data_IF_399277477166
#
_entry.id   IF_399277477166
#
_cell.length_a   1.000
_cell.length_b   1.000
_cell.length_c   1.000
_cell.angle_alpha   90.00
_cell.angle_beta   90.00
_cell.angle_gamma   90.00
#
_symmetry.space_group_name_H-M   'P 1'
#
loop_
_entity.id
_entity.type
_entity.pdbx_description
1 polymer ?
#
# COMPACT_ATOMS: atom_id res chain seq x y z
N UNK A 1 2.87 11.42 18.23
CA UNK A 1 1.87 11.17 18.02
C UNK A 1 1.04 9.29 18.03
N UNK A 2 0.32 9.33 18.80
CA UNK A 2 -0.07 7.48 18.89
C UNK A 2 -0.86 7.64 17.70
N UNK A 3 -0.74 6.57 17.11
CA UNK A 3 -1.55 6.34 15.79
C UNK A 3 -2.24 4.81 16.35
N UNK A 4 -3.45 4.74 16.33
CA UNK A 4 -3.98 3.04 16.32
C UNK A 4 -5.47 2.87 15.85
N UNK A 5 -5.56 2.15 15.04
CA UNK A 5 -6.98 2.10 14.36
C UNK A 5 -7.44 0.71 14.17
N UNK A 6 -8.19 0.40 14.79
CA UNK A 6 -8.20 -1.21 14.42
C UNK A 6 -10.13 -1.84 14.47
N UNK A 7 -11.07 -1.25 13.47
CA UNK A 7 -11.78 -1.98 13.30
C UNK A 7 -12.32 -3.79 13.71
N UNK A 8 -13.81 -3.39 14.52
CA UNK A 8 -14.29 -4.64 14.59
C UNK A 8 -14.28 -5.40 13.52
N UNK A 9 -15.04 -4.97 12.33
CA UNK A 9 -15.01 -5.47 11.15
C UNK A 9 -13.17 -6.61 10.63
N UNK A 10 -12.71 -5.91 11.53
CA UNK A 10 -11.17 -6.48 10.77
C UNK A 10 -10.89 -7.51 11.48
N UNK A 11 -11.43 -7.83 12.93
CA UNK A 11 -11.40 -9.48 13.24
C UNK A 11 -12.17 -10.55 12.73
N UNK A 12 -12.92 -10.47 12.24
CA UNK A 12 -13.83 -10.82 11.27
C UNK A 12 -13.49 -11.33 10.10
N UNK A 13 -12.84 -10.10 9.27
CA UNK A 13 -12.15 -10.42 8.34
C UNK A 13 -11.02 -11.64 8.30
N UNK A 14 -10.00 -10.84 9.51
CA UNK A 14 -9.23 -11.99 9.51
C UNK A 14 -9.26 -13.51 9.99
N UNK A 15 -10.21 -14.15 11.15
CA UNK A 15 -11.03 -15.15 10.97
C UNK A 15 -11.43 -15.99 9.60
N UNK A 16 -11.78 -15.63 8.80
CA UNK A 16 -12.17 -15.71 7.44
C UNK A 16 -10.93 -16.12 6.49
N UNK A 17 -10.06 -15.20 7.03
CA UNK A 17 -8.80 -15.43 6.12
C UNK A 17 -8.29 -16.95 6.67
N UNK A 18 -7.97 -16.64 7.92
CA UNK A 18 -7.68 -17.98 8.41
C UNK A 18 -8.34 -19.22 7.83
N UNK A 19 -9.68 -19.37 7.64
CA UNK A 19 -10.81 -20.33 7.21
C UNK A 19 -9.80 -20.67 5.60
N UNK A 20 -10.19 -19.55 4.95
CA UNK A 20 -10.33 -19.31 3.56
C UNK A 20 -8.36 -20.00 3.07
N UNK A 21 -7.50 -19.61 4.15
CA UNK A 21 -6.00 -20.08 3.62
C UNK A 21 -5.61 -21.19 3.18
N UNK A 22 -6.63 -22.35 3.71
CA UNK A 22 -6.75 -23.62 3.56
C UNK A 22 -6.46 -24.08 2.03
N UNK A 23 -7.55 -23.25 1.33
CA UNK A 23 -8.00 -23.82 0.11
C UNK A 23 -6.96 -23.00 -1.04
N UNK A 24 -5.80 -22.17 -0.62
CA UNK A 24 -4.80 -21.10 -1.56
C UNK A 24 -3.60 -21.76 -1.55
N UNK A 25 -3.05 -22.08 -2.87
CA UNK A 25 -2.16 -22.24 -3.58
C UNK A 25 -0.76 -20.95 -3.39
N UNK A 26 -1.16 -19.68 -3.31
CA UNK A 26 -0.37 -18.62 -3.61
C UNK A 26 -0.99 -17.28 -2.38
N UNK A 27 -0.38 -16.87 -1.90
CA UNK A 27 -0.82 -15.45 -1.23
C UNK A 27 0.03 -14.06 -2.30
N UNK A 28 -0.76 -12.67 -2.92
CA UNK A 28 -0.41 -12.16 -3.65
C UNK A 28 -0.40 -11.12 -2.23
N UNK A 29 0.36 -10.67 -1.90
CA UNK A 29 0.26 -9.42 -0.91
C UNK A 29 0.75 -8.10 -2.14
N UNK A 30 -0.04 -7.43 -1.74
CA UNK A 30 0.01 -5.86 -2.28
C UNK A 30 0.49 -4.70 -0.81
N UNK A 31 1.25 -4.51 -1.51
CA UNK A 31 2.43 -3.09 -0.37
C UNK A 31 1.85 -1.96 -0.96
N UNK A 32 2.26 -0.85 -0.43
CA UNK A 32 2.60 0.62 -0.83
C UNK A 32 3.97 0.51 -1.29
N UNK A 33 4.46 1.10 -2.14
CA UNK A 33 6.04 1.22 -2.68
C UNK A 33 6.49 2.36 -2.16
N UNK A 34 5.68 3.24 -1.03
CA UNK A 34 6.04 4.76 -0.71
C UNK A 34 6.82 3.72 0.82
N UNK A 35 5.68 2.55 0.75
CA UNK A 35 6.19 2.46 2.81
C UNK A 35 6.22 0.82 2.82
N UNK A 36 7.48 0.16 2.20
CA UNK A 36 7.21 -1.71 2.02
C UNK A 36 6.77 -2.24 3.05
N UNK A 37 7.60 -1.64 3.74
CA UNK A 37 7.79 -2.91 5.15
C UNK A 37 6.38 -2.27 6.39
N UNK A 38 6.06 -1.50 6.49
CA UNK A 38 5.13 -0.90 6.80
C UNK A 38 3.29 -0.88 6.09
N UNK A 39 3.79 -1.04 5.33
CA UNK A 39 2.26 -1.68 4.45
C UNK A 39 2.26 -2.96 5.10
N UNK A 40 2.97 -3.88 5.29
CA UNK A 40 3.21 -5.61 5.48
C UNK A 40 2.29 -5.95 6.78
N UNK A 41 1.14 -6.55 6.70
CA UNK A 41 -0.05 -7.23 7.59
C UNK A 41 1.38 -8.24 8.16
N UNK A 42 2.06 -8.42 9.45
CA UNK A 42 2.61 -9.65 10.27
C UNK A 42 1.96 -10.66 10.21
N UNK A 43 0.74 -10.95 10.30
CA UNK A 43 -0.37 -11.13 10.66
C UNK A 43 -0.43 -12.68 9.60
N UNK A 44 0.11 -12.06 7.85
CA UNK A 44 0.01 -12.36 7.07
C UNK A 44 1.54 -13.98 7.06
N UNK A 45 2.62 -13.31 7.33
CA UNK A 45 3.41 -14.04 7.33
C UNK A 45 3.61 -15.47 8.28
N UNK A 46 2.86 -15.62 9.10
CA UNK A 46 2.43 -16.50 10.45
C UNK A 46 1.42 -17.04 9.40
N UNK A 47 0.24 -16.91 9.05
CA UNK A 47 -0.64 -17.80 8.19
C UNK A 47 -0.41 -18.15 6.89
N UNK A 48 0.48 -17.21 6.19
CA UNK A 48 0.97 -17.77 4.80
C UNK A 48 2.62 -18.55 4.90
N UNK A 49 2.74 -19.32 5.90
CA UNK A 49 4.26 -20.02 5.94
C UNK A 49 4.52 -20.78 5.18
N UNK A 50 3.53 -21.85 4.91
CA UNK A 50 3.25 -23.00 4.19
C UNK A 50 2.67 -22.90 2.39
N UNK A 51 2.64 -21.04 1.79
CA UNK A 51 2.47 -21.19 0.53
C UNK A 51 3.49 -20.19 -0.01
N UNK A 52 3.76 -20.56 -1.36
CA UNK A 52 4.13 -19.40 -1.94
C UNK A 52 3.79 -18.03 -2.45
N UNK A 53 4.14 -17.00 -2.00
CA UNK A 53 4.48 -16.04 -1.38
C UNK A 53 5.13 -14.97 -2.97
N UNK A 54 3.87 -14.03 -3.13
CA UNK A 54 4.17 -12.37 -4.30
C UNK A 54 3.57 -11.73 -3.52
N UNK A 55 5.11 -10.60 -3.60
CA UNK A 55 4.73 -9.46 -3.13
C UNK A 55 4.63 -7.71 -4.02
N UNK A 56 3.69 -7.63 -4.13
CA UNK A 56 3.26 -6.27 -5.87
C UNK A 56 3.71 -4.99 -4.81
N UNK A 57 4.58 -4.52 -5.13
CA UNK A 57 5.20 -3.15 -4.70
C UNK A 57 4.24 -2.21 -5.53
N UNK A 58 2.51 -2.09 -4.75
CA UNK A 58 2.12 -1.18 -5.61
C UNK A 58 2.23 0.28 -5.65
N UNK A 59 1.53 0.98 -6.57
CA UNK A 59 1.87 2.87 -6.82
C UNK A 59 3.96 2.57 -7.16
N UNK A 60 4.14 2.42 -7.75
CA UNK A 60 5.86 2.08 -7.49
C UNK A 60 5.87 3.48 -8.61
N UNK A 61 4.88 3.76 -9.13
CA UNK A 61 4.64 5.69 -10.12
C UNK A 61 5.27 6.25 -9.08
N UNK A 62 4.54 6.19 -8.23
CA UNK A 62 4.88 7.34 -7.05
C UNK A 62 6.03 7.05 -6.06
N UNK A 63 6.71 6.32 -5.62
CA UNK A 63 7.89 6.24 -4.80
C UNK A 63 9.08 5.82 -5.46
N UNK A 64 10.20 6.35 -4.59
CA UNK A 64 11.21 6.46 -5.14
C UNK A 64 12.10 5.52 -6.01
N UNK A 65 12.42 5.55 -7.07
CA UNK A 65 13.17 4.37 -8.21
C UNK A 65 13.99 3.53 -7.72
N UNK A 66 14.96 4.27 -6.43
CA UNK A 66 16.36 3.58 -6.12
C UNK A 66 15.86 2.89 -4.69
N UNK A 67 14.53 3.38 -3.80
CA UNK A 67 14.11 2.22 -3.31
C UNK A 67 13.22 1.65 -3.66
N UNK A 68 12.40 1.26 -4.88
CA UNK A 68 12.04 0.40 -5.33
C UNK A 68 12.99 -0.94 -5.49
N UNK A 69 13.82 -0.31 -6.01
CA UNK A 69 15.03 -1.27 -6.52
C UNK A 69 15.18 -2.26 -5.29
N UNK A 70 15.79 -1.37 -4.34
CA UNK A 70 16.41 -1.65 -3.15
C UNK A 70 15.27 -2.34 -2.46
N UNK A 71 14.04 -2.48 -2.04
CA UNK A 71 13.28 -3.25 -1.61
C UNK A 71 12.61 -4.09 -2.33
N UNK A 72 12.43 -4.50 -3.51
CA UNK A 72 12.83 -5.27 -4.76
C UNK A 72 13.63 -6.74 -3.99
N UNK A 73 15.10 -5.95 -3.99
CA UNK A 73 16.34 -6.68 -3.38
C UNK A 73 16.24 -7.57 -2.09
N UNK A 74 15.43 -6.87 -1.43
CA UNK A 74 15.27 -7.33 0.11
C UNK A 74 14.37 -8.06 0.04
N UNK A 75 13.25 -7.95 -0.26
CA UNK A 75 12.41 -9.04 -0.35
C UNK A 75 12.40 -10.41 -1.38
N UNK A 76 13.28 -9.94 -2.32
CA UNK A 76 13.69 -11.49 -2.68
C UNK A 76 15.15 -12.03 -2.42
N UNK A 77 15.87 -11.84 -1.07
CA UNK A 77 16.62 -11.96 -0.83
C UNK A 77 16.08 -12.93 0.95
N UNK A 78 14.82 -12.14 1.03
CA UNK A 78 13.46 -13.15 2.22
C UNK A 78 13.16 -14.25 0.94
N UNK A 79 13.18 -14.21 -0.02
CA UNK A 79 12.77 -16.02 0.05
C UNK A 79 11.33 -15.55 -1.12
N UNK A 80 10.98 -14.16 -1.25
CA UNK A 80 9.53 -13.92 -2.00
C UNK A 80 9.94 -13.27 -3.16
N UNK A 81 8.72 -14.14 -4.36
CA UNK A 81 8.62 -13.10 -5.64
C UNK A 81 7.95 -11.75 -5.21
N UNK A 82 9.05 -10.86 -6.39
CA UNK A 82 8.56 -10.02 -6.15
C UNK A 82 8.59 -8.73 -7.67
N UNK A 83 7.38 -8.16 -7.65
CA UNK A 83 7.07 -7.35 -8.95
C UNK A 83 6.63 -6.00 -8.59
N UNK A 84 7.29 -4.85 -8.94
CA UNK A 84 7.01 -3.54 -9.23
C UNK A 84 5.60 -3.65 -10.43
N UNK A 85 4.49 -2.75 -9.42
CA UNK A 85 3.05 -2.67 -10.45
C UNK A 85 2.86 -0.76 -10.42
N UNK A 86 1.92 -0.59 -11.33
CA UNK A 86 0.80 0.84 -11.21
C UNK A 86 -0.17 0.33 -11.31
N UNK A 87 -1.02 -0.20 -10.41
CA UNK A 87 -2.22 -1.01 -10.53
C UNK A 87 -3.62 0.26 -11.59
N UNK A 88 -2.90 1.62 -11.88
CA UNK A 88 -3.77 2.60 -12.35
C UNK A 88 -3.68 2.49 -13.97
N UNK A 89 -2.69 2.15 -14.44
CA UNK A 89 -1.82 2.18 -15.62
C UNK A 89 -1.89 1.01 -15.62
N UNK A 90 -1.44 -0.02 -15.49
CA UNK A 90 -1.69 -1.56 -15.98
C UNK A 90 0.42 -1.58 -16.10
N UNK A 91 0.94 -0.98 -15.44
CA UNK A 91 2.39 -0.91 -15.35
C UNK A 91 2.96 -2.22 -14.80
N UNK A 92 3.48 -3.64 -15.43
CA UNK A 92 4.45 -4.46 -14.58
C UNK A 92 3.09 -5.60 -14.43
N UNK A 93 2.03 -5.78 -14.73
CA UNK A 93 0.67 -6.75 -15.04
C UNK A 93 1.08 -8.05 -15.73
N UNK A 94 1.94 -7.57 -17.13
CA UNK A 94 2.10 -8.69 -17.90
C UNK A 94 3.09 -9.66 -17.18
N UNK A 95 3.95 -8.89 -16.15
CA UNK A 95 5.43 -10.09 -15.54
C UNK A 95 4.45 -10.77 -14.33
N UNK A 96 3.29 -10.77 -14.20
CA UNK A 96 2.63 -11.36 -13.10
C UNK A 96 2.69 -12.96 -13.41
N UNK A 97 1.68 -12.84 -14.28
CA UNK A 97 1.42 -14.33 -14.67
C UNK A 97 2.27 -15.66 -15.33
N UNK A 98 3.79 -14.84 -15.53
CA UNK A 98 4.87 -15.33 -15.64
C UNK A 98 5.31 -15.75 -13.99
N UNK A 99 5.47 -14.72 -13.43
CA UNK A 99 5.92 -14.91 -11.84
C UNK A 99 4.99 -15.73 -10.70
N UNK A 100 3.69 -15.99 -11.07
CA UNK A 100 2.74 -16.96 -11.09
C UNK A 100 2.89 -18.41 -10.97
N UNK A 101 3.52 -18.40 -12.30
CA UNK A 101 3.67 -19.90 -12.68
C UNK A 101 4.75 -20.52 -12.11
N UNK A 102 6.50 -19.39 -12.11
CA UNK A 102 7.29 -20.19 -11.50
C UNK A 102 6.85 -20.29 -9.75
N UNK A 103 6.10 -19.29 -9.21
CA UNK A 103 5.91 -19.58 -7.73
C UNK A 103 5.30 -20.53 -7.34
N UNK A 104 4.54 -21.14 -8.43
CA UNK A 104 3.38 -22.43 -8.58
C UNK A 104 3.85 -23.63 -8.77
N UNK A 105 5.08 -23.30 -9.67
CA UNK A 105 5.76 -24.63 -10.48
C UNK A 105 6.09 -25.96 -9.27
N UNK A 106 6.57 -26.33 -8.20
CA UNK A 106 6.64 -27.16 -7.62
C UNK A 106 4.89 -28.04 -7.41
N UNK A 107 4.03 -27.25 -7.10
CA UNK A 107 3.04 -27.78 -7.39
C UNK A 107 1.81 -27.90 -8.11
N UNK A 108 2.22 -27.05 -9.24
CA UNK A 108 1.67 -27.41 -10.67
C UNK A 108 2.21 -28.85 -11.41
N UNK A 109 3.76 -29.58 -11.01
CA UNK A 109 4.46 -30.54 -11.34
C UNK A 109 3.95 -31.39 -10.83
N UNK A 110 3.08 -31.50 -9.24
CA UNK A 110 2.55 -32.34 -8.27
C UNK A 110 1.25 -32.79 -8.86
N UNK A 111 0.23 -31.88 -8.88
CA UNK A 111 -0.38 -32.16 -10.12
C UNK A 111 -0.91 -32.72 -10.65
N UNK A 112 0.28 -32.11 -12.33
CA UNK A 112 0.28 -33.01 -13.13
C UNK A 112 0.90 -34.34 -13.10
N UNK A 113 1.77 -35.10 -12.09
CA UNK A 113 2.13 -36.14 -11.83
C UNK A 113 0.71 -36.98 -10.84
N UNK A 114 -0.23 -36.84 -10.33
CA UNK A 114 -1.20 -37.14 -9.94
C UNK A 114 -2.13 -37.20 -10.92
N UNK A 115 -2.00 -36.57 -11.92
CA UNK A 115 -2.98 -36.72 -13.17
C UNK A 115 -4.43 -35.74 -12.99
N UNK A 116 -4.07 -35.26 -12.47
CA UNK A 116 -4.72 -33.47 -12.21
C UNK A 116 -4.34 -32.62 -13.64
N UNK A 117 -5.55 -32.75 -14.45
CA UNK A 117 -5.12 -31.79 -15.21
C UNK A 117 -6.23 -30.36 -15.45
N UNK A 118 -5.34 -28.92 -15.44
CA UNK A 118 -6.20 -27.89 -15.30
C UNK A 118 -7.18 -27.26 -14.19
N UNK A 119 -6.49 -27.70 -13.22
CA UNK A 119 -6.36 -27.23 -12.41
C UNK A 119 -6.21 -25.69 -11.89
N UNK A 120 -7.38 -24.76 -11.99
CA UNK A 120 -6.49 -23.21 -11.45
C UNK A 120 -5.78 -23.11 -10.31
N UNK A 121 -4.36 -22.20 -10.81
CA UNK A 121 -4.36 -21.59 -9.15
C UNK A 121 -4.67 -20.85 -8.10
N UNK A 122 -5.04 -21.29 -7.28
CA UNK A 122 -6.06 -20.35 -6.39
C UNK A 122 -5.25 -19.64 -5.66
N UNK A 123 -5.24 -18.12 -5.85
CA UNK A 123 -4.64 -17.01 -5.13
C UNK A 123 -5.23 -16.21 -4.22
N UNK A 124 -4.83 -16.08 -3.07
CA UNK A 124 -5.90 -14.69 -2.17
C UNK A 124 -4.54 -14.07 -2.19
N UNK A 125 -5.73 -12.12 -2.62
CA UNK A 125 -5.16 -11.11 -2.58
C UNK A 125 -5.09 -10.57 -1.22
N UNK A 126 -4.05 -10.16 -1.06
CA UNK A 126 -4.60 -9.42 0.34
C UNK A 126 -3.52 -8.15 0.29
N UNK A 127 -3.74 -7.35 1.74
CA UNK A 127 -3.10 -6.17 1.92
C UNK A 127 -3.65 -4.69 2.26
N UNK A 128 -3.30 -4.10 3.42
CA UNK A 128 -3.96 -3.09 3.87
C UNK A 128 -4.91 -2.14 3.17
N UNK A 129 -5.71 -1.66 4.10
CA UNK A 129 -6.79 -0.16 3.26
C UNK A 129 -6.22 0.24 2.59
N UNK A 130 -6.82 0.98 1.30
CA UNK A 130 -6.04 1.87 0.67
C UNK A 130 -4.45 1.26 -0.53
N UNK A 131 -4.33 0.53 0.13
CA UNK A 131 -2.89 -0.23 -1.29
C UNK A 131 -3.38 -0.25 -2.51
N UNK A 132 -4.36 -0.24 -2.81
CA UNK A 132 -4.91 -0.35 -4.06
C UNK A 132 -5.52 -1.74 -5.01
N UNK A 133 -5.57 -2.88 -3.53
CA UNK A 133 -6.37 -4.24 -4.18
C UNK A 133 -7.54 -4.13 -4.73
N UNK A 134 -8.17 -3.20 -5.11
CA UNK A 134 -9.96 -3.88 -5.99
C UNK A 134 -8.98 -3.26 -7.40
N UNK A 135 -8.10 -2.27 -7.31
CA UNK A 135 -7.70 -1.82 -8.57
C UNK A 135 -6.50 -2.44 -9.32
N UNK A 136 -5.71 -2.88 -8.33
CA UNK A 136 -5.26 -4.47 -8.62
C UNK A 136 -6.47 -5.40 -9.39
N UNK A 137 -7.05 -5.66 -8.89
CA UNK A 137 -7.66 -6.73 -9.56
C UNK A 137 -8.49 -6.62 -10.58
N UNK A 138 -9.23 -5.44 -10.50
CA UNK A 138 -9.64 -5.23 -12.41
C UNK A 138 -8.72 -4.98 -13.43
N UNK A 139 -7.55 -4.48 -13.27
CA UNK A 139 -6.32 -3.90 -14.22
C UNK A 139 -5.88 -5.65 -14.57
N UNK A 140 -5.89 -6.50 -13.63
CA UNK A 140 -5.11 -7.52 -13.49
C UNK A 140 -6.32 -8.60 -14.57
N UNK A 141 -7.50 -8.51 -14.30
CA UNK A 141 -9.00 -9.25 -14.63
C UNK A 141 -8.82 -8.29 -15.96
N UNK A 142 -8.52 -7.61 -16.46
CA UNK A 142 -9.00 -6.83 -17.42
C UNK A 142 -10.49 -6.47 -17.66
N UNK A 143 -11.41 -6.32 -16.30
CA UNK A 143 -12.54 -5.87 -16.50
C UNK A 143 -12.79 -5.18 -14.73
N UNK A 144 -14.24 -4.59 -14.51
CA UNK A 144 -14.49 -4.53 -13.65
C UNK A 144 -15.49 -5.55 -12.92
N UNK A 145 -14.65 -6.85 -11.91
CA UNK A 145 -14.78 -7.37 -11.15
C UNK A 145 -15.08 -7.66 -9.43
N UNK A 146 -13.92 -5.95 -9.21
CA UNK A 146 -13.93 -5.84 -7.61
C UNK A 146 -14.57 -4.40 -7.52
N UNK A 147 -15.17 -4.13 -6.26
CA UNK A 147 -15.47 -2.79 -5.87
C UNK A 147 -14.33 -1.93 -5.48
N UNK A 148 -13.96 -0.79 -6.33
CA UNK A 148 -13.16 0.17 -5.93
C UNK A 148 -13.68 1.61 -5.29
N UNK A 149 -12.93 2.10 -4.75
CA UNK A 149 -13.10 3.19 -3.31
C UNK A 149 -11.75 3.59 -2.31
N UNK A 150 -12.13 4.99 -2.71
CA UNK A 150 -10.74 5.73 -1.61
C UNK A 150 -11.03 5.67 0.11
N UNK A 151 -11.79 4.66 0.13
CA UNK A 151 -12.33 4.77 1.68
C UNK A 151 -11.98 3.53 1.88
N UNK A 152 -11.41 3.29 3.30
CA UNK A 152 -11.17 1.90 3.98
C UNK A 152 -12.40 1.40 4.73
N UNK A 153 -12.40 -0.02 4.05
CA UNK A 153 -13.54 -0.80 4.07
C UNK A 153 -14.65 -1.07 2.77
N UNK A 154 -14.17 -0.84 1.79
CA UNK A 154 -15.24 -1.11 0.49
C UNK A 154 -15.42 -2.34 0.61
N UNK A 155 -14.48 -3.36 0.40
CA UNK A 155 -14.40 -4.96 0.40
C UNK A 155 -15.38 -5.84 1.74
N UNK A 156 -16.18 -5.51 1.64
CA UNK A 156 -17.09 -6.15 2.57
C UNK A 156 -16.94 -7.82 2.67
N UNK A 157 -16.35 -8.38 1.96
CA UNK A 157 -16.84 -9.84 2.04
C UNK A 157 -15.81 -10.73 0.51
N UNK A 158 -15.52 -11.83 1.08
CA UNK A 158 -14.55 -12.61 0.31
C UNK A 158 -15.42 -12.48 -1.48
N UNK A 159 -14.84 -12.24 -2.57
CA UNK A 159 -15.41 -13.01 -3.88
C UNK A 159 -14.14 -13.77 -4.66
N UNK A 160 -14.67 -14.70 -4.86
CA UNK A 160 -13.53 -15.61 -5.73
C UNK A 160 -13.75 -15.16 -7.05
N UNK A 161 -12.93 -14.73 -7.83
CA UNK A 161 -12.55 -14.28 -9.39
C UNK A 161 -12.29 -14.79 -10.23
N UNK A 162 -12.53 -15.89 -11.38
CA UNK A 162 -11.77 -16.23 -12.37
C UNK A 162 -11.46 -15.40 -13.75
N UNK A 163 -10.10 -15.85 -13.62
CA UNK A 163 -9.58 -15.06 -14.56
C UNK A 163 -9.18 -15.99 -15.99
N UNK A 164 -8.71 -15.55 -17.17
CA UNK A 164 -8.85 -16.87 -18.43
C UNK A 164 -7.52 -17.31 -18.57
N UNK A 165 -6.39 -17.32 -17.63
CA UNK A 165 -5.01 -17.13 -17.77
C UNK A 165 -4.92 -19.05 -16.61
N UNK A 166 -6.13 -19.08 -16.27
CA UNK A 166 -5.79 -20.60 -14.77
C UNK A 166 -5.52 -20.20 -14.03
N UNK A 167 -6.16 -18.74 -13.38
CA UNK A 167 -5.99 -18.03 -11.97
C UNK A 167 -7.24 -17.82 -11.32
N UNK A 168 -7.42 -18.42 -10.50
CA UNK A 168 -8.36 -18.15 -9.33
C UNK A 168 -8.51 -17.28 -8.59
N UNK A 169 -8.70 -15.98 -8.28
CA UNK A 169 -8.22 -14.50 -7.10
C UNK A 169 -9.51 -14.77 -6.02
N UNK A 170 -8.80 -14.38 -4.99
CA UNK A 170 -9.89 -14.35 -4.33
C UNK A 170 -9.59 -13.03 -3.53
N UNK A 171 -10.31 -12.17 -3.60
CA UNK A 171 -10.49 -10.68 -2.46
C UNK A 171 -10.90 -10.80 -1.61
N UNK A 172 -9.75 -10.18 -0.64
CA UNK A 172 -10.11 -10.21 0.74
C UNK A 172 -10.50 -8.49 1.13
N UNK A 173 -10.97 -8.12 1.92
CA UNK A 173 -10.90 -7.23 2.81
C UNK A 173 -10.17 -6.76 3.26
N UNK A 174 -9.19 -5.23 3.16
CA UNK A 174 -8.26 -4.45 3.65
C UNK A 174 -8.10 -4.81 4.91
N UNK A 175 -6.90 -5.36 5.66
CA UNK A 175 -6.76 -5.48 7.25
C UNK A 175 -5.81 -4.87 7.86
N UNK A 176 -5.98 -4.09 8.85
CA UNK A 176 -4.80 -3.92 9.32
C UNK A 176 -4.79 -4.48 11.08
N UNK A 177 -3.42 -4.54 10.88
CA UNK A 177 -3.60 -5.31 12.75
C UNK A 177 -3.54 -4.49 14.02
N UNK A 178 -3.81 -5.24 15.41
CA UNK A 178 -4.67 -4.48 16.54
C UNK A 178 -3.61 -3.49 17.01
N UNK A 179 -2.33 -3.72 16.82
CA UNK A 179 -1.38 -2.67 17.52
C UNK A 179 0.03 -2.07 17.00
N UNK A 180 0.33 -1.27 16.23
CA UNK A 180 1.32 -0.99 15.96
C UNK A 180 2.62 -1.18 17.08
N UNK A 181 3.44 -1.96 16.54
CA UNK A 181 4.95 -1.91 17.89
C UNK A 181 5.37 -1.12 17.95
N UNK A 182 6.26 -0.50 16.91
CA UNK A 182 6.47 0.86 16.25
C UNK A 182 5.50 1.35 15.99
N UNK A 183 5.71 2.46 16.23
CA UNK A 183 4.45 4.27 16.06
C UNK A 183 4.72 4.81 14.98
N UNK A 184 6.25 4.59 14.30
CA UNK A 184 6.56 5.49 13.51
C UNK A 184 5.85 4.22 11.81
N UNK A 185 5.27 3.25 11.65
CA UNK A 185 4.71 2.45 11.36
C UNK A 185 3.23 3.06 11.12
N UNK A 186 2.28 3.75 12.24
CA UNK A 186 1.05 4.08 12.01
C UNK A 186 1.25 5.32 11.40
N UNK A 187 2.38 6.03 11.99
CA UNK A 187 2.68 7.46 11.08
C UNK A 187 2.51 7.10 9.63
N UNK A 188 3.66 6.74 8.97
CA UNK A 188 4.12 6.28 7.82
C UNK A 188 2.31 5.54 6.70
N UNK A 189 1.66 4.58 7.42
CA UNK A 189 0.48 4.36 7.26
C UNK A 189 -0.70 5.77 7.13
N UNK A 190 -0.74 6.39 8.11
CA UNK A 190 -1.19 7.31 8.01
C UNK A 190 -0.91 8.07 6.84
N UNK A 191 0.20 8.71 6.60
CA UNK A 191 0.74 9.12 5.26
C UNK A 191 0.28 8.91 4.33
N UNK A 192 0.20 7.67 4.16
CA UNK A 192 -0.04 6.80 2.89
C UNK A 192 -1.72 6.96 2.61
N UNK A 193 -2.62 7.50 3.73
CA UNK A 193 -3.83 7.30 3.60
C UNK A 193 -4.46 6.03 4.03
N UNK A 194 -3.50 5.51 4.47
CA UNK A 194 -4.43 3.77 5.18
C UNK A 194 -5.06 3.54 6.19
N UNK A 195 -4.63 4.88 6.45
CA UNK A 195 -5.85 4.92 8.26
C UNK A 195 -6.56 6.26 7.97
N UNK A 196 -7.98 6.42 8.23
CA UNK A 196 -8.52 7.57 8.08
C UNK A 196 -8.54 8.79 8.57
N UNK A 197 -8.48 9.55 7.88
CA UNK A 197 -8.22 11.25 8.46
C UNK A 197 -8.99 11.86 9.48
N UNK A 198 -9.85 11.33 9.79
CA UNK A 198 -10.99 11.73 10.27
C UNK A 198 -10.54 11.80 12.23
N UNK A 199 -9.81 10.47 12.06
CA UNK A 199 -9.55 10.16 13.43
C UNK A 199 -7.87 10.62 14.01
N UNK A 200 -7.48 11.38 12.76
CA UNK A 200 -6.07 11.58 13.05
C UNK A 200 -5.92 13.12 13.29
N UNK A 201 -4.80 13.87 14.10
CA UNK A 201 -4.27 15.13 14.00
C UNK A 201 -3.61 15.20 12.77
N UNK A 202 -4.54 15.59 11.70
CA UNK A 202 -3.45 16.15 10.28
C UNK A 202 -2.22 17.11 10.43
N UNK A 203 -2.27 18.23 11.39
CA UNK A 203 -1.63 19.08 11.56
C UNK A 203 -0.38 18.79 12.17
N UNK A 204 -0.50 17.73 13.05
CA UNK A 204 0.81 17.21 13.83
C UNK A 204 1.15 16.15 12.73
N UNK A 205 0.65 15.38 11.67
CA UNK A 205 0.73 14.47 10.68
C UNK A 205 1.83 15.03 9.75
N UNK A 206 1.33 16.56 9.08
CA UNK A 206 1.92 17.20 8.36
C UNK A 206 3.21 18.00 8.96
N UNK A 207 3.37 18.33 10.26
CA UNK A 207 4.68 19.13 10.85
C UNK A 207 5.68 17.75 10.45
N UNK A 208 5.64 16.28 11.00
CA UNK A 208 5.94 15.00 10.88
C UNK A 208 6.11 15.36 9.12
N UNK A 209 5.81 14.91 8.47
CA UNK A 209 5.68 14.72 6.75
C UNK A 209 6.77 15.98 6.35
N UNK A 210 6.97 16.89 6.36
CA UNK A 210 7.74 18.21 6.25
C UNK A 210 8.99 18.13 6.81
N UNK A 211 9.27 17.28 8.17
CA UNK A 211 10.57 17.17 8.49
C UNK A 211 11.20 16.11 7.89
N UNK A 212 10.44 14.84 7.45
CA UNK A 212 11.27 14.17 6.59
C UNK A 212 11.57 14.11 5.26
N UNK A 213 10.52 15.28 4.59
CA UNK A 213 10.90 15.71 3.27
C UNK A 213 12.12 16.75 3.27
N UNK A 214 11.85 17.54 4.21
CA UNK A 214 13.26 18.61 4.74
C UNK A 214 14.70 17.66 4.84
N UNK A 215 14.73 16.38 5.33
CA UNK A 215 15.92 15.44 6.07
C UNK A 215 16.27 14.55 4.78
N UNK A 216 14.98 13.91 3.56
CA UNK A 216 15.42 13.15 3.16
C UNK A 216 14.97 13.22 1.24
N UNK A 217 14.45 14.48 1.01
CA UNK A 217 14.30 15.25 -0.17
C UNK A 217 13.87 16.63 0.03
N UNK A 218 15.00 17.09 0.22
CA UNK A 218 15.56 18.76 0.13
C UNK A 218 15.49 19.45 -0.83
N UNK A 219 14.57 20.81 -1.00
CA UNK A 219 14.75 21.71 -1.93
C UNK A 219 12.66 20.90 -2.69
N UNK A 220 12.04 19.99 -2.08
CA UNK A 220 11.08 19.53 -2.29
C UNK A 220 9.77 20.33 -2.20
N UNK A 221 9.51 20.84 -1.41
CA UNK A 221 8.89 21.61 -0.93
C UNK A 221 8.65 23.03 -1.06
N UNK A 222 10.22 23.32 -1.24
CA UNK A 222 10.05 24.88 -1.96
C UNK A 222 9.83 24.73 -3.47
N UNK A 223 10.40 23.30 -4.28
CA UNK A 223 10.02 23.72 -6.01
C UNK A 223 8.73 23.36 -5.54
N UNK A 224 7.84 22.54 -4.86
CA UNK A 224 6.24 22.50 -5.38
C UNK A 224 5.72 23.57 -4.96
N UNK A 225 6.24 24.54 -3.72
CA UNK A 225 5.01 25.50 -3.27
C UNK A 225 6.29 27.20 -3.54
N UNK A 226 6.89 27.38 -4.07
CA UNK A 226 7.60 28.01 -4.59
C UNK A 226 8.06 29.33 -3.24
N UNK A 227 7.76 28.22 -1.99
CA UNK A 227 8.89 28.71 -0.70
C UNK A 227 10.27 28.60 -0.11
N UNK A 228 10.63 29.00 0.44
CA UNK A 228 11.95 29.02 1.27
C UNK A 228 11.31 27.41 2.49
N UNK A 229 12.08 26.38 2.82
CA UNK A 229 12.36 25.47 3.68
C UNK A 229 13.37 25.52 4.96
N UNK A 230 13.15 26.99 5.10
CA UNK A 230 14.33 27.43 6.45
C UNK A 230 13.37 27.54 7.63
N UNK A 231 13.52 27.62 8.31
CA UNK A 231 12.81 27.21 10.25
C UNK A 231 12.08 26.56 10.59
N UNK A 232 11.31 26.21 11.03
CA UNK A 232 10.56 25.40 11.70
C UNK A 232 9.83 24.66 11.06
N UNK A 233 9.22 23.50 11.21
CA UNK A 233 8.27 22.96 10.66
C UNK A 233 6.87 23.71 10.35
N UNK A 234 6.38 24.01 11.41
CA UNK A 234 5.02 24.98 11.36
C UNK A 234 5.48 26.21 10.77
N UNK A 235 6.64 27.14 10.63
CA UNK A 235 7.30 28.22 9.61
C UNK A 235 6.90 27.71 8.42
N UNK A 236 6.96 26.80 8.01
CA UNK A 236 7.12 25.90 6.46
C UNK A 236 5.65 25.82 6.41
N UNK A 237 4.69 24.99 7.06
CA UNK A 237 3.18 24.93 6.76
C UNK A 237 2.31 26.35 7.00
N UNK A 238 3.34 27.44 7.73
CA UNK A 238 2.60 28.36 7.53
C UNK A 238 2.84 28.86 5.86
N UNK A 239 4.09 29.09 5.87
CA UNK A 239 4.62 29.42 4.50
C UNK A 239 3.37 28.94 3.38
N UNK A 240 3.49 27.50 3.45
CA UNK A 240 2.25 26.79 2.31
C UNK A 240 1.31 27.49 2.54
N UNK A 241 0.20 27.42 3.56
CA UNK A 241 -0.53 27.98 3.83
C UNK A 241 -0.80 29.39 3.22
N UNK A 242 0.42 30.13 3.17
CA UNK A 242 0.28 31.68 2.53
C UNK A 242 0.54 31.40 1.00
N UNK A 243 1.22 30.54 0.33
CA UNK A 243 1.11 30.14 -0.85
C UNK A 243 0.32 29.41 -1.35
N UNK A 244 -0.48 28.84 -0.58
CA UNK A 244 -1.73 28.07 -1.06
C UNK A 244 -2.92 29.23 -0.74
N UNK A 245 -3.12 30.21 -0.46
CA UNK A 245 -3.99 30.57 -0.06
C UNK A 245 -4.98 30.09 1.33
N UNK A 246 -4.75 29.54 1.38
CA UNK A 246 -5.26 28.40 3.10
C UNK A 246 -5.58 29.78 3.89
N UNK A 247 -6.47 30.72 4.09
CA UNK A 247 -6.96 31.69 4.93
C UNK A 247 -8.57 31.24 5.26
N UNK A 248 -8.57 31.29 6.86
CA UNK A 248 -10.18 31.76 7.57
C UNK A 248 -10.62 33.07 7.60
N UNK A 249 -11.55 33.36 8.08
CA UNK A 249 -12.18 34.65 8.46
C UNK A 249 -10.84 34.91 9.32
N UNK A 250 -10.96 37.03 8.68
CA UNK A 250 -10.11 37.39 9.65
C UNK A 250 -8.20 37.41 8.88
N UNK A 251 -8.03 36.44 7.96
CA UNK A 251 -6.95 36.60 7.03
C UNK A 251 -6.65 35.64 8.05
N UNK A 252 -6.67 34.89 9.17
CA UNK A 252 -5.94 33.84 10.13
C UNK A 252 -5.96 32.91 8.99
N UNK A 253 -4.52 32.02 9.36
CA UNK A 253 -3.66 30.36 8.61
C UNK A 253 -4.66 29.97 8.94
N UNK A 254 -5.79 29.11 7.81
CA UNK A 254 -6.20 27.59 7.86
C UNK A 254 -4.90 26.21 7.85
N UNK A 255 -4.44 26.36 9.15
CA UNK A 255 -3.37 24.66 9.12
C UNK A 255 -3.88 23.61 8.79
N UNK A 256 -5.12 23.55 8.90
CA UNK A 256 -5.60 22.16 8.72
C UNK A 256 -6.13 22.11 7.45
N UNK A 257 -6.43 23.12 6.36
CA UNK A 257 -6.69 23.17 5.17
C UNK A 257 -5.15 22.84 4.35
N UNK A 258 -3.94 23.79 4.66
CA UNK A 258 -3.11 23.63 4.55
C UNK A 258 -2.24 22.32 4.56
N UNK A 259 -2.51 21.53 5.75
CA UNK A 259 -1.98 20.21 5.75
C UNK A 259 -2.94 19.15 4.71
N UNK A 260 -4.08 19.28 4.37
CA UNK A 260 -4.58 18.67 3.61
C UNK A 260 -4.39 18.74 1.96
N UNK A 261 -3.81 19.57 1.87
CA UNK A 261 -3.35 20.09 0.54
C UNK A 261 -1.69 19.78 0.40
N UNK A 262 -1.13 19.48 1.45
CA UNK A 262 0.45 18.88 1.11
C UNK A 262 -0.14 17.27 1.44
N UNK A 263 -1.16 16.80 2.28
CA UNK A 263 -1.07 15.04 1.89
C UNK A 263 -1.58 14.72 0.55
N UNK A 264 -2.81 16.06 -0.37
CA UNK A 264 -3.20 15.74 -1.67
C UNK A 264 -2.44 15.46 -2.52
N UNK A 265 -1.09 16.62 -2.39
CA UNK A 265 0.13 16.84 -3.51
C UNK A 265 0.65 15.63 -3.09
N UNK A 266 1.12 15.19 -1.88
CA UNK A 266 2.01 13.75 -1.06
C UNK A 266 1.44 12.62 -1.70
N UNK A 267 -0.08 12.43 -1.82
CA UNK A 267 -0.18 11.09 -1.91
C UNK A 267 -0.77 10.84 -3.44
N UNK A 268 -0.95 12.42 -4.32
CA UNK A 268 -1.52 12.07 -5.51
C UNK A 268 0.23 12.01 -6.35
N UNK A 269 1.31 12.11 -5.96
CA UNK A 269 2.57 12.29 -6.84
C UNK A 269 2.83 13.74 -7.08
N UNK A 270 2.16 14.65 -6.85
CA UNK A 270 2.78 16.37 -7.02
C UNK A 270 3.62 16.40 -6.95
N UNK A 271 4.22 16.43 -5.61
CA UNK A 271 5.37 16.20 -5.29
C UNK A 271 6.73 15.47 -5.98
N UNK A 272 6.59 14.67 -6.85
CA UNK A 272 7.36 13.70 -7.35
C UNK A 272 7.26 12.44 -6.51
N UNK A 273 8.43 11.70 -6.99
CA UNK A 273 8.33 10.26 -6.14
C UNK A 273 9.22 10.55 -4.90
N UNK A 274 8.58 10.15 -3.53
CA UNK A 274 8.70 9.72 -2.19
C UNK A 274 8.46 8.96 -2.26
N UNK A 275 9.76 8.13 -0.73
CA UNK A 275 9.60 6.96 -0.39
C UNK A 275 9.49 7.25 1.33
N UNK A 276 8.72 7.05 2.34
CA UNK A 276 8.78 7.41 3.28
C UNK A 276 9.76 5.81 4.41
N UNK A 277 10.31 5.35 3.90
CA UNK A 277 10.40 3.84 4.21
C UNK A 277 11.80 3.60 3.67
N UNK A 278 12.79 3.68 4.17
CA UNK A 278 14.36 3.10 3.34
C UNK A 278 14.93 1.61 3.31
N UNK A 279 14.84 0.92 2.58
CA UNK A 279 15.35 -0.67 2.75
C UNK A 279 16.58 -0.67 3.84
N UNK A 280 16.43 -1.76 4.54
CA UNK A 280 17.64 -1.98 5.54
C UNK A 280 18.85 -2.44 4.50
N UNK A 281 19.99 -2.05 4.81
CA UNK A 281 20.92 -2.43 4.05
C UNK A 281 21.30 -3.97 4.32
#
# INVERSE_FOLDING_TARGET
MNVQWYPGHMTKAKRQMQEDIKLIDLIIELVDARVPLSSRNPDIDELGKNKSRLILLNKSDLADERQNEAWKTYFQAKGFYVVKVDSRNGSGMKAINNVIQEACKEKIERDRRRGIKNRPIRAMVVGIPNVGKSTFINTFAGRACAKIGNKPGVTKGKQWIRLNKGVELLDTPGILWPKFEDQQVGIRLACVGSIKDDILNMEELALWLIDYLRENYKGILAERYQITEEGTSVEVLEAIARARGCLKKQEELDYAKASLILFDDFRSGKMGRITLEWAPL
#
